data_IF_746979710086
#
_entry.id   IF_746979710086
#
_cell.length_a   1.000
_cell.length_b   1.000
_cell.length_c   1.000
_cell.angle_alpha   90.00
_cell.angle_beta   90.00
_cell.angle_gamma   90.00
#
_symmetry.space_group_name_H-M   'P 1'
#
loop_
_entity.id
_entity.type
_entity.pdbx_description
1 polymer ?
#
# COMPACT_ATOMS: atom_id res chain seq x y z
N UNK A 1 25.14 -10.41 -25.67
CA UNK A 1 24.23 -11.20 -25.61
C UNK A 1 23.02 -11.00 -24.14
N UNK A 2 23.33 -10.55 -23.07
CA UNK A 2 22.75 -10.41 -22.31
C UNK A 2 21.77 -9.14 -21.96
N UNK A 3 22.17 -8.44 -22.95
CA UNK A 3 21.68 -6.95 -22.66
C UNK A 3 20.59 -6.65 -23.97
N UNK A 4 20.55 -8.03 -24.89
CA UNK A 4 18.90 -7.74 -25.83
C UNK A 4 17.92 -8.28 -25.23
N UNK A 5 17.87 -9.26 -24.32
CA UNK A 5 16.70 -10.01 -24.08
C UNK A 5 16.15 -8.99 -22.98
N UNK A 6 16.87 -7.94 -22.41
CA UNK A 6 16.07 -7.00 -21.05
C UNK A 6 15.78 -6.26 -21.95
N UNK A 7 15.81 -5.42 -22.99
CA UNK A 7 15.30 -4.62 -23.91
C UNK A 7 13.96 -5.45 -24.28
N UNK A 8 13.81 -6.19 -25.14
CA UNK A 8 12.52 -6.89 -25.51
C UNK A 8 11.51 -7.32 -24.43
N UNK A 9 12.25 -7.73 -23.30
CA UNK A 9 10.68 -7.48 -21.85
C UNK A 9 10.44 -6.81 -21.68
N UNK A 10 11.24 -5.68 -21.64
CA UNK A 10 10.92 -3.93 -20.98
C UNK A 10 9.66 -3.59 -22.37
N UNK A 11 10.04 -4.01 -23.27
CA UNK A 11 9.18 -3.37 -24.28
C UNK A 11 7.86 -4.55 -24.90
N UNK A 12 8.00 -5.53 -24.25
CA UNK A 12 6.47 -6.42 -24.37
C UNK A 12 5.91 -5.95 -23.13
N UNK A 13 6.69 -5.42 -21.99
CA UNK A 13 5.42 -4.80 -20.52
C UNK A 13 4.68 -3.34 -20.93
N UNK A 14 5.45 -3.02 -21.63
CA UNK A 14 5.29 -1.41 -22.43
C UNK A 14 3.77 -1.34 -23.30
N UNK A 15 3.87 -2.76 -24.11
CA UNK A 15 2.70 -3.18 -24.91
C UNK A 15 1.71 -3.58 -24.27
N UNK A 16 1.45 -4.30 -23.27
CA UNK A 16 0.31 -5.13 -22.43
C UNK A 16 -0.25 -3.78 -21.50
N UNK A 17 -0.35 -2.71 -21.82
CA UNK A 17 -0.66 -1.40 -20.62
C UNK A 17 -1.14 -0.29 -21.97
N UNK A 18 -2.03 -0.88 -22.75
CA UNK A 18 -2.62 0.57 -23.33
C UNK A 18 -1.86 1.49 -24.00
N UNK A 19 -2.22 0.70 -25.30
CA UNK A 19 -2.21 1.73 -26.79
C UNK A 19 -2.98 2.85 -26.53
N UNK A 20 -2.07 4.14 -26.39
CA UNK A 20 -2.93 5.50 -26.59
C UNK A 20 -1.46 6.51 -26.38
N UNK A 21 -1.11 6.81 -27.02
CA UNK A 21 -1.01 8.66 -27.72
C UNK A 21 0.84 8.88 -27.40
N UNK A 22 1.19 8.44 -28.34
CA UNK A 22 2.82 9.12 -29.20
C UNK A 22 1.87 10.07 -29.13
N UNK A 23 2.14 11.58 -29.03
CA UNK A 23 1.56 13.06 -29.33
C UNK A 23 0.85 13.72 -28.53
N UNK A 24 1.43 14.13 -27.54
CA UNK A 24 1.37 15.10 -26.98
C UNK A 24 1.89 15.39 -25.63
N UNK A 25 2.88 16.20 -25.29
CA UNK A 25 3.42 16.90 -24.24
C UNK A 25 2.47 17.89 -24.03
N UNK A 26 1.51 17.43 -24.07
CA UNK A 26 0.37 18.66 -23.18
C UNK A 26 0.78 18.10 -21.02
N UNK A 27 1.00 19.20 -20.74
CA UNK A 27 1.06 19.71 -19.06
C UNK A 27 -0.07 19.10 -18.63
N UNK A 28 0.47 17.81 -18.44
CA UNK A 28 -0.68 16.92 -17.72
C UNK A 28 -0.55 17.42 -16.40
N UNK A 29 -2.50 18.04 -16.38
CA UNK A 29 -2.75 18.25 -14.51
C UNK A 29 -2.27 17.12 -13.65
N UNK A 30 -1.74 18.32 -12.34
CA UNK A 30 -1.27 17.48 -11.22
C UNK A 30 -2.03 16.68 -10.64
N UNK A 31 -3.18 16.44 -10.88
CA UNK A 31 -4.89 15.83 -10.98
C UNK A 31 -4.30 14.07 -11.26
N UNK A 32 -4.61 14.74 -12.48
CA UNK A 32 -3.97 13.43 -13.34
C UNK A 32 -2.34 12.57 -13.38
N UNK A 33 -1.57 12.93 -12.85
CA UNK A 33 -0.37 12.90 -12.45
C UNK A 33 -0.50 11.66 -10.80
N UNK A 34 -1.32 12.27 -10.03
CA UNK A 34 -1.18 11.84 -8.54
C UNK A 34 -2.66 10.62 -8.89
N UNK A 35 -3.03 10.84 -9.62
CA UNK A 35 -4.46 9.38 -10.34
C UNK A 35 -3.51 8.54 -11.00
N UNK A 36 -2.94 8.65 -11.73
CA UNK A 36 -1.88 7.72 -12.30
C UNK A 36 -0.81 6.83 -11.67
N UNK A 37 -0.11 7.56 -10.41
CA UNK A 37 0.66 7.03 -9.64
C UNK A 37 -0.30 6.11 -8.76
N UNK A 38 -1.59 6.47 -8.04
CA UNK A 38 -2.26 5.69 -7.49
C UNK A 38 -2.55 5.05 -8.09
N UNK A 39 -3.32 4.30 -9.15
CA UNK A 39 -3.39 3.65 -9.91
C UNK A 39 -2.36 2.54 -10.17
N UNK A 40 -1.43 2.90 -10.15
CA UNK A 40 -0.09 1.99 -10.45
C UNK A 40 0.01 1.11 -8.93
N UNK A 41 -0.11 1.70 -7.95
CA UNK A 41 0.55 1.15 -6.41
C UNK A 41 -1.43 -0.09 -6.46
N UNK A 42 -2.20 0.37 -6.84
CA UNK A 42 -3.32 -0.03 -6.65
C UNK A 42 -3.79 -1.35 -7.71
N UNK A 43 -2.75 -0.99 -8.69
CA UNK A 43 -2.77 -2.23 -9.39
C UNK A 43 -2.37 -3.41 -9.11
N UNK A 44 -0.81 -3.05 -8.38
CA UNK A 44 0.52 -4.15 -8.01
C UNK A 44 -0.35 -4.50 -6.73
N UNK A 45 -1.15 -3.75 -5.80
CA UNK A 45 -1.46 -4.53 -4.72
C UNK A 45 -2.56 -5.40 -4.52
N UNK A 46 -3.36 -5.48 -5.41
CA UNK A 46 -4.24 -6.06 -5.58
C UNK A 46 -4.64 -7.73 -5.90
N UNK A 47 -3.62 -8.20 -6.47
CA UNK A 47 -2.90 -9.84 -6.46
C UNK A 47 -2.64 -10.56 -5.03
N UNK A 48 -1.86 -9.31 -4.24
CA UNK A 48 -2.09 -9.72 -3.02
C UNK A 48 -3.23 -9.95 -1.88
N UNK A 49 -4.01 -8.88 -2.42
CA UNK A 49 -5.08 -8.90 -1.72
C UNK A 49 -6.38 -9.65 -2.37
N UNK A 50 -6.00 -10.63 -3.09
CA UNK A 50 -6.96 -11.24 -3.69
C UNK A 50 -6.76 -12.46 -3.41
N UNK A 51 -5.20 -13.16 -3.71
CA UNK A 51 -4.53 -14.80 -3.58
C UNK A 51 -4.79 -14.69 -1.79
N UNK A 52 -3.85 -13.48 -0.88
CA UNK A 52 -4.41 -13.13 0.72
C UNK A 52 -5.78 -13.98 1.08
N UNK A 53 -6.72 -12.94 0.40
CA UNK A 53 -7.97 -12.74 0.69
C UNK A 53 -8.46 -15.00 0.46
N UNK A 54 -7.98 -15.05 -0.78
CA UNK A 54 -8.81 -16.51 -1.14
C UNK A 54 -8.01 -17.49 -0.27
N UNK A 55 -6.75 -17.65 0.56
CA UNK A 55 -6.05 -18.45 1.47
C UNK A 55 -6.63 -18.24 2.70
N UNK A 56 -7.01 -17.10 3.18
CA UNK A 56 -7.89 -16.82 3.82
C UNK A 56 -9.33 -17.49 4.40
N UNK A 57 -10.17 -17.55 3.31
CA UNK A 57 -11.14 -17.97 3.13
C UNK A 57 -11.10 -19.26 3.16
N UNK A 58 -10.21 -19.90 2.16
CA UNK A 58 -10.37 -21.45 2.22
C UNK A 58 -9.81 -21.72 3.65
N UNK A 59 -9.01 -20.96 4.38
CA UNK A 59 -9.15 -21.53 5.98
C UNK A 59 -10.45 -21.60 6.81
N UNK A 60 -11.06 -20.96 6.29
CA UNK A 60 -12.02 -20.88 7.23
C UNK A 60 -13.13 -21.71 6.73
N UNK A 61 -13.18 -22.18 5.53
CA UNK A 61 -13.70 -23.32 4.46
C UNK A 61 -13.48 -24.75 5.10
N UNK A 62 -12.07 -25.02 5.38
CA UNK A 62 -11.34 -26.14 6.00
C UNK A 62 -11.77 -26.86 7.19
N UNK A 63 -11.75 -25.56 8.23
CA UNK A 63 -12.21 -25.41 9.89
C UNK A 63 -13.52 -25.51 10.14
N UNK A 64 -14.50 -25.52 9.47
CA UNK A 64 -15.94 -25.78 9.51
C UNK A 64 -16.37 -26.45 11.01
N UNK A 65 -15.62 -27.44 11.32
CA UNK A 65 -15.83 -28.49 12.21
C UNK A 65 -15.56 -27.29 13.52
N UNK A 66 -14.67 -26.55 13.48
CA UNK A 66 -14.38 -25.39 14.65
C UNK A 66 -14.62 -24.44 14.93
N UNK A 67 -16.37 -24.11 13.82
CA UNK A 67 -17.40 -23.00 13.89
C UNK A 67 -17.88 -22.14 14.87
N UNK A 68 -17.71 -21.46 15.43
CA UNK A 68 -18.38 -20.50 17.04
C UNK A 68 -16.65 -20.99 17.65
N UNK A 69 -15.93 -21.18 17.50
CA UNK A 69 -14.81 -20.87 18.68
C UNK A 69 -13.84 -20.05 18.72
N UNK A 70 -12.79 -19.99 19.01
CA UNK A 70 -12.00 -18.82 19.12
C UNK A 70 -10.82 -19.20 17.91
N UNK A 71 -10.91 -20.14 17.80
CA UNK A 71 -9.44 -21.20 16.72
C UNK A 71 -10.33 -20.86 15.41
N UNK A 72 -11.13 -20.82 15.21
CA UNK A 72 -12.08 -21.19 14.11
C UNK A 72 -11.17 -20.12 12.78
N UNK A 73 -10.62 -21.02 11.60
CA UNK A 73 -9.63 -20.50 11.12
C UNK A 73 -8.60 -21.13 11.38
N UNK A 74 -8.26 -21.64 12.43
CA UNK A 74 -6.57 -21.78 12.37
C UNK A 74 -7.26 -22.97 13.72
N UNK A 75 -7.79 -23.61 13.80
CA UNK A 75 -7.72 -24.85 14.36
C UNK A 75 -7.51 -25.78 14.24
N UNK A 76 -7.47 -26.69 13.04
CA UNK A 76 -6.85 -27.17 11.97
C UNK A 76 -5.77 -27.02 11.69
N UNK A 77 -4.39 -28.16 11.30
CA UNK A 77 -2.86 -27.55 10.75
C UNK A 77 -2.69 -27.23 9.12
N UNK A 78 -4.02 -27.29 8.57
CA UNK A 78 -4.19 -27.22 7.46
C UNK A 78 -4.90 -25.52 7.04
N UNK A 79 -5.46 -25.67 8.26
CA UNK A 79 -6.36 -24.31 8.35
C UNK A 79 -5.43 -23.17 8.55
N UNK A 80 -4.76 -23.49 9.52
CA UNK A 80 -3.54 -22.17 10.35
C UNK A 80 -2.37 -22.42 9.51
N UNK A 81 -2.54 -23.54 8.25
CA UNK A 81 -1.14 -23.37 7.34
C UNK A 81 -1.86 -21.96 5.96
N UNK A 82 -3.23 -22.54 5.59
CA UNK A 82 -3.96 -21.19 5.13
C UNK A 82 -4.10 -19.82 5.35
N UNK A 83 -4.22 -19.87 6.51
CA UNK A 83 -4.54 -18.60 7.41
C UNK A 83 -3.02 -17.80 7.30
N UNK A 84 -2.16 -18.51 8.31
CA UNK A 84 -0.94 -17.69 7.80
C UNK A 84 -0.53 -17.37 6.87
N UNK A 85 0.15 -18.10 5.39
CA UNK A 85 0.14 -17.82 4.47
C UNK A 85 -1.02 -16.63 3.58
N UNK A 86 -1.91 -16.93 4.20
CA UNK A 86 -2.92 -15.80 3.21
C UNK A 86 -3.12 -14.53 4.31
N UNK A 87 -2.94 -14.44 5.74
CA UNK A 87 -2.42 -12.88 6.66
C UNK A 87 -1.26 -12.43 5.89
N UNK A 88 0.19 -13.02 5.65
CA UNK A 88 1.59 -12.57 5.22
C UNK A 88 0.85 -12.25 3.71
N UNK A 89 0.62 -12.26 2.98
CA UNK A 89 0.24 -12.29 1.30
C UNK A 89 -0.96 -10.81 1.67
N UNK A 90 -1.84 -10.83 2.36
CA UNK A 90 -2.17 -10.05 2.60
C UNK A 90 -1.96 -8.33 3.26
N UNK A 91 -1.10 -9.16 4.48
CA UNK A 91 0.00 -7.92 5.23
C UNK A 91 0.94 -7.25 4.51
N UNK A 92 0.73 -7.69 2.97
CA UNK A 92 1.97 -7.35 1.88
C UNK A 92 1.03 -5.72 1.21
N UNK A 93 0.25 -5.32 1.69
CA UNK A 93 -0.86 -4.62 0.90
C UNK A 93 -0.52 -3.35 0.79
N UNK A 94 -0.12 -2.86 2.12
CA UNK A 94 0.35 -0.88 2.75
C UNK A 94 1.93 -1.29 1.91
N UNK A 95 2.53 -2.20 1.73
CA UNK A 95 4.03 -1.71 1.42
C UNK A 95 3.75 -1.76 0.09
N UNK A 96 3.27 -2.90 -1.09
CA UNK A 96 3.69 -2.81 -1.66
C UNK A 96 2.26 -1.49 -2.33
N UNK A 97 1.47 -1.17 -1.98
CA UNK A 97 1.55 -0.07 -2.60
C UNK A 97 2.08 1.63 -2.29
N UNK A 98 1.98 1.28 -1.25
CA UNK A 98 3.43 2.86 -1.19
C UNK A 98 4.81 2.75 -2.16
N UNK A 99 5.06 1.20 -2.14
CA UNK A 99 6.30 0.91 -2.76
C UNK A 99 6.45 1.75 -4.60
N UNK A 100 5.18 0.94 -5.19
CA UNK A 100 4.57 1.41 -6.32
C UNK A 100 3.92 2.68 -6.74
N UNK A 101 3.07 3.55 -5.86
CA UNK A 101 3.18 4.70 -5.42
C UNK A 101 4.34 5.75 -6.09
N UNK A 102 5.76 5.60 -5.03
CA UNK A 102 6.85 5.92 -5.22
C UNK A 102 7.07 5.25 -6.28
N UNK A 103 7.63 4.32 -6.38
CA UNK A 103 7.71 3.99 -8.06
C UNK A 103 7.69 4.83 -9.54
N UNK A 104 6.12 4.76 -9.29
CA UNK A 104 5.35 5.96 -10.50
C UNK A 104 5.65 6.98 -10.26
N UNK A 105 6.64 7.94 -9.37
CA UNK A 105 6.83 9.17 -8.94
C UNK A 105 8.60 9.47 -9.34
N UNK A 106 8.59 8.53 -8.13
CA UNK A 106 10.71 8.22 -8.32
C UNK A 106 11.19 7.13 -8.94
N UNK A 107 10.66 7.05 -9.89
CA UNK A 107 11.28 5.61 -10.58
C UNK A 107 11.75 4.60 -9.58
N UNK A 108 12.69 3.17 -10.15
CA UNK A 108 12.35 2.17 -9.18
C UNK A 108 13.80 2.38 -7.55
N UNK A 109 14.65 3.43 -7.99
CA UNK A 109 14.93 3.80 -6.68
C UNK A 109 14.25 3.85 -5.14
N UNK A 110 13.28 4.61 -5.73
CA UNK A 110 12.04 4.96 -4.78
C UNK A 110 11.11 4.26 -4.15
N UNK A 111 11.65 2.65 -4.57
CA UNK A 111 10.53 1.80 -4.71
C UNK A 111 10.86 1.23 -2.99
N UNK A 112 12.24 1.10 -2.62
CA UNK A 112 12.43 1.02 -1.48
C UNK A 112 12.66 1.55 -0.17
N UNK A 113 12.80 2.66 -0.08
CA UNK A 113 12.06 3.68 0.58
C UNK A 113 10.78 3.58 0.62
N UNK A 114 9.25 3.68 -0.34
CA UNK A 114 7.92 3.27 0.35
C UNK A 114 7.69 2.12 -0.06
N UNK A 115 8.27 1.12 0.05
CA UNK A 115 8.16 -0.33 0.98
C UNK A 115 8.19 -0.38 2.37
N UNK A 116 9.23 0.46 2.68
CA UNK A 116 9.58 0.74 3.83
C UNK A 116 8.92 1.57 4.87
N UNK A 117 8.28 3.33 4.27
CA UNK A 117 7.37 3.41 4.53
C UNK A 117 5.68 3.12 4.32
N UNK A 118 6.09 2.23 3.55
CA UNK A 118 4.58 1.39 3.94
C UNK A 118 4.59 0.38 5.28
N UNK A 119 5.37 -0.51 5.34
CA UNK A 119 5.87 -1.16 6.36
C UNK A 119 5.80 -0.65 8.09
N UNK A 120 5.70 0.81 7.89
CA UNK A 120 6.29 1.41 9.12
C UNK A 120 4.45 2.22 9.49
N UNK A 121 3.83 2.78 8.34
CA UNK A 121 2.80 3.16 8.64
C UNK A 121 2.02 1.67 9.09
N UNK A 122 2.37 0.28 8.63
CA UNK A 122 0.87 -0.63 9.11
C UNK A 122 1.52 -0.53 10.14
N UNK A 123 3.14 -0.84 10.89
CA UNK A 123 3.26 -0.83 12.11
C UNK A 123 2.87 -0.07 13.09
N UNK A 124 2.44 1.56 12.68
CA UNK A 124 2.25 2.29 13.58
C UNK A 124 3.17 3.42 14.11
N UNK A 125 5.10 2.84 13.55
CA UNK A 125 5.36 3.00 14.97
C UNK A 125 6.10 4.74 15.28
N UNK A 126 5.69 4.73 16.13
CA UNK A 126 6.13 6.06 17.00
C UNK A 126 7.44 5.95 18.23
N UNK A 127 8.14 7.40 17.87
CA UNK A 127 9.14 7.13 18.93
C UNK A 127 8.40 7.85 20.41
N UNK A 128 7.50 8.48 20.08
CA UNK A 128 6.50 8.95 21.24
C UNK A 128 5.52 8.43 22.04
N UNK A 129 5.36 7.66 21.89
CA UNK A 129 4.33 6.37 22.13
C UNK A 129 5.16 5.10 22.44
N UNK A 130 4.97 4.43 23.60
CA UNK A 130 5.27 3.01 23.85
C UNK A 130 4.54 2.35 23.15
N UNK A 131 5.13 0.95 22.36
CA UNK A 131 4.89 -0.30 21.43
C UNK A 131 3.60 -0.84 21.57
N UNK A 132 2.96 -0.53 22.99
CA UNK A 132 1.32 -1.40 23.14
C UNK A 132 0.88 -0.35 22.40
N UNK A 133 0.94 0.89 22.89
CA UNK A 133 0.00 2.10 22.29
C UNK A 133 0.28 2.75 20.64
N UNK A 134 1.19 1.98 19.94
CA UNK A 134 1.52 2.24 18.48
C UNK A 134 -0.18 2.21 17.79
N UNK A 135 -0.85 3.20 17.23
CA UNK A 135 -1.80 2.63 16.46
C UNK A 135 -1.18 2.79 14.59
N UNK A 136 -1.78 1.84 14.16
CA UNK A 136 -1.51 1.64 12.68
C UNK A 136 -2.02 2.14 11.90
N UNK A 137 -1.05 3.47 11.23
CA UNK A 137 -1.75 4.35 10.26
C UNK A 137 -2.65 3.98 8.96
N UNK A 138 -2.58 2.51 8.91
CA UNK A 138 -3.51 2.44 7.98
C UNK A 138 -3.07 2.45 6.41
N UNK A 139 -4.38 2.54 5.89
CA UNK A 139 -4.34 2.30 4.21
C UNK A 139 -3.58 3.87 3.86
N UNK A 140 -4.35 5.09 4.96
CA UNK A 140 -4.37 6.27 4.55
C UNK A 140 -2.78 6.69 4.79
N UNK A 141 -2.15 6.31 5.92
CA UNK A 141 -0.32 6.01 5.99
C UNK A 141 -0.03 5.81 5.05
N UNK A 142 -0.26 4.42 4.18
CA UNK A 142 0.49 3.95 3.12
C UNK A 142 0.65 4.58 2.12
N UNK A 143 -0.25 5.18 1.64
CA UNK A 143 -0.41 6.10 0.50
C UNK A 143 0.08 7.23 0.73
N UNK A 144 0.27 8.13 1.75
CA UNK A 144 1.13 9.01 1.72
C UNK A 144 2.21 8.85 1.88
N UNK A 145 2.77 7.99 2.13
CA UNK A 145 4.34 7.23 2.83
C UNK A 145 4.77 7.02 1.05
N UNK A 146 3.72 6.44 -0.18
CA UNK A 146 4.15 6.26 -1.23
C UNK A 146 4.78 7.42 -1.72
N UNK A 147 3.54 8.63 -1.68
CA UNK A 147 3.52 9.73 -2.51
C UNK A 147 5.11 10.42 -1.69
N UNK A 148 5.26 10.39 -0.79
CA UNK A 148 6.24 11.15 0.25
C UNK A 148 7.62 11.05 -0.20
N UNK A 149 7.74 9.53 -0.64
CA UNK A 149 8.81 8.66 -0.55
C UNK A 149 8.86 8.91 -2.64
N UNK A 150 7.97 9.01 -2.98
CA UNK A 150 7.98 9.26 -4.80
C UNK A 150 8.85 10.80 -4.78
N UNK A 151 8.28 11.72 -4.04
CA UNK A 151 9.02 12.85 -4.36
C UNK A 151 10.18 13.13 -3.43
N UNK A 152 10.86 12.87 -2.03
CA UNK A 152 11.43 12.24 -1.79
C UNK A 152 12.88 11.84 -2.72
N UNK A 153 12.67 11.19 -3.02
CA UNK A 153 13.75 10.43 -4.08
C UNK A 153 13.93 11.40 -5.01
N UNK A 154 12.96 11.99 -5.84
CA UNK A 154 13.03 13.34 -6.75
C UNK A 154 14.04 14.41 -6.49
N UNK A 155 13.99 14.67 -5.07
CA UNK A 155 14.56 15.21 -4.12
C UNK A 155 16.27 14.84 -4.24
N UNK A 156 16.18 13.54 -3.44
CA UNK A 156 17.55 13.07 -3.40
C UNK A 156 18.40 13.21 -4.69
N UNK A 157 17.95 12.73 -5.90
CA UNK A 157 18.37 13.04 -7.12
C UNK A 157 18.84 13.87 -7.37
N UNK A 158 17.76 14.78 -7.33
CA UNK A 158 18.49 16.13 -7.51
C UNK A 158 19.53 16.81 -6.53
N UNK A 159 19.34 16.14 -4.91
CA UNK A 159 20.74 16.96 -4.41
C UNK A 159 22.00 15.98 -4.79
N UNK A 160 22.11 14.93 -5.02
CA UNK A 160 23.40 13.73 -5.06
C UNK A 160 23.24 14.09 -7.02
N UNK A 161 23.33 14.87 -7.52
CA UNK A 161 23.56 15.28 -9.48
C UNK A 161 24.69 15.96 -8.91
N UNK A 162 25.15 16.63 -7.82
CA UNK A 162 26.30 17.62 -7.73
C UNK A 162 27.49 16.67 -7.38
N UNK A 163 27.08 15.06 -6.51
CA UNK A 163 28.31 14.55 -6.33
C UNK A 163 28.96 14.26 -7.92
N UNK A 164 30.64 13.92 -7.25
CA UNK A 164 31.66 13.72 -8.06
C UNK A 164 31.27 12.63 -9.13
N UNK A 165 31.47 12.71 -10.24
CA UNK A 165 31.60 11.40 -11.23
C UNK A 165 32.14 10.45 -10.83
N UNK A 166 32.98 9.90 -10.27
CA UNK A 166 33.73 9.00 -9.53
C UNK A 166 32.38 7.87 -8.34
N UNK A 167 31.61 8.68 -7.93
CA UNK A 167 30.79 8.07 -7.02
C UNK A 167 29.45 7.65 -7.71
N UNK A 168 29.16 8.02 -9.30
CA UNK A 168 27.90 7.94 -10.07
C UNK A 168 27.24 6.40 -10.41
N UNK A 169 28.51 5.67 -10.09
CA UNK A 169 28.06 3.92 -9.82
C UNK A 169 27.43 3.31 -8.66
N UNK A 170 28.16 4.08 -7.43
CA UNK A 170 27.36 4.21 -6.31
C UNK A 170 26.30 4.51 -5.99
N UNK A 171 25.91 5.74 -6.49
CA UNK A 171 24.85 6.30 -5.96
C UNK A 171 23.19 5.42 -5.99
N UNK A 172 22.91 4.52 -7.01
CA UNK A 172 21.74 3.69 -7.09
C UNK A 172 21.82 2.77 -6.32
N UNK A 173 23.20 1.83 -5.52
CA UNK A 173 22.98 0.92 -5.34
C UNK A 173 22.98 1.11 -3.53
N UNK A 174 23.94 2.50 -3.00
CA UNK A 174 24.41 2.56 -1.64
C UNK A 174 23.49 3.89 -1.37
N UNK A 175 23.63 5.17 -1.91
CA UNK A 175 23.06 6.49 -1.53
C UNK A 175 22.12 6.43 -1.36
N UNK A 176 21.04 6.33 -2.66
CA UNK A 176 19.72 6.54 -2.53
C UNK A 176 18.74 5.05 -1.69
N UNK A 177 18.91 4.16 -1.30
CA UNK A 177 18.47 3.54 -0.54
C UNK A 177 18.94 3.69 0.43
N UNK A 178 19.92 4.06 1.41
CA UNK A 178 20.68 4.31 2.52
C UNK A 178 20.14 5.87 2.71
N UNK A 179 19.96 6.61 2.33
CA UNK A 179 19.18 8.02 2.75
C UNK A 179 17.42 8.06 2.40
N UNK A 180 17.04 7.16 1.54
CA UNK A 180 15.75 7.53 0.97
C UNK A 180 15.25 6.24 2.13
N UNK A 181 15.86 5.40 2.96
CA UNK A 181 15.29 4.75 4.05
C UNK A 181 15.35 5.73 5.17
N UNK A 182 16.35 6.15 5.96
CA UNK A 182 16.47 7.15 6.41
C UNK A 182 15.80 8.12 6.87
N UNK A 183 15.94 8.72 5.75
CA UNK A 183 15.06 9.98 6.03
C UNK A 183 13.10 9.46 5.38
N UNK A 184 12.91 8.37 4.95
CA UNK A 184 11.61 8.06 5.00
C UNK A 184 10.86 7.44 6.51
N UNK A 185 12.13 6.73 7.54
CA UNK A 185 12.11 6.37 8.64
C UNK A 185 11.50 7.60 9.40
N UNK A 186 12.37 8.35 9.10
CA UNK A 186 12.16 9.70 10.41
C UNK A 186 11.10 10.66 9.70
N UNK A 187 10.79 11.21 8.57
CA UNK A 187 9.49 11.53 8.14
C UNK A 187 8.28 10.23 8.68
N UNK A 188 8.21 9.28 8.54
CA UNK A 188 7.24 8.57 9.04
C UNK A 188 6.97 8.36 10.13
N UNK A 189 7.82 8.12 11.25
CA UNK A 189 7.77 8.15 12.35
C UNK A 189 7.15 9.44 12.98
N UNK A 190 8.11 10.75 12.91
CA UNK A 190 8.18 11.87 13.43
C UNK A 190 6.59 12.94 12.92
N UNK A 191 6.59 12.73 11.45
CA UNK A 191 5.73 13.57 10.71
C UNK A 191 4.10 12.76 10.57
N UNK A 192 4.09 11.81 9.93
CA UNK A 192 3.21 11.20 9.11
C UNK A 192 2.32 10.10 10.48
N UNK A 193 2.82 9.30 11.02
CA UNK A 193 2.47 8.17 11.59
C UNK A 193 1.36 8.84 13.03
N UNK A 194 1.96 10.20 13.54
CA UNK A 194 1.19 10.60 14.80
C UNK A 194 -0.29 11.49 14.57
N UNK A 195 -0.23 12.11 13.30
CA UNK A 195 -1.70 12.66 13.00
C UNK A 195 -2.29 11.50 12.54
N UNK A 196 -1.84 10.55 11.52
CA UNK A 196 -2.63 9.69 11.19
C UNK A 196 -2.89 9.01 11.74
N UNK A 197 -2.13 8.10 12.46
CA UNK A 197 -2.89 7.00 14.05
C UNK A 197 -3.86 7.86 14.30
N UNK A 198 -3.90 8.92 15.40
CA UNK A 198 -4.54 9.50 15.52
C UNK A 198 -6.06 9.79 15.12
N UNK A 199 -5.98 9.91 14.11
CA UNK A 199 -7.12 10.06 12.84
C UNK A 199 -7.79 9.13 12.50
N UNK A 200 -6.74 7.77 12.38
CA UNK A 200 -7.54 6.46 12.01
C UNK A 200 -8.17 6.49 13.68
N UNK A 201 -7.38 6.23 14.81
CA UNK A 201 -8.23 6.01 16.13
C UNK A 201 -9.71 6.99 16.12
N UNK A 202 -9.55 8.09 15.65
CA UNK A 202 -10.95 9.05 15.69
C UNK A 202 -12.18 8.16 15.04
N UNK A 203 -11.59 8.16 13.49
CA UNK A 203 -12.14 7.11 12.83
C UNK A 203 -12.99 6.26 13.44
N UNK A 204 -12.20 5.03 13.94
CA UNK A 204 -12.60 4.03 14.52
C UNK A 204 -13.74 4.37 15.47
N UNK A 205 -12.88 5.30 16.53
CA UNK A 205 -14.27 5.80 17.44
C UNK A 205 -15.72 5.97 17.08
N UNK A 206 -15.40 7.06 16.06
CA UNK A 206 -17.03 7.34 15.23
C UNK A 206 -17.63 6.38 14.90
N UNK A 207 -17.22 5.54 14.02
CA UNK A 207 -17.60 4.19 13.52
C UNK A 207 -17.89 3.30 14.48
N UNK A 208 -17.37 3.03 15.62
CA UNK A 208 -17.88 2.55 16.95
C UNK A 208 -19.12 3.02 17.93
N UNK A 209 -19.22 4.13 17.63
CA UNK A 209 -20.25 5.25 18.20
C UNK A 209 -21.47 5.22 17.48
N UNK A 210 -21.29 5.14 15.88
CA UNK A 210 -22.21 4.73 15.40
C UNK A 210 -23.32 3.73 15.21
N UNK A 211 -24.31 3.69 15.86
CA UNK A 211 -25.47 2.55 15.74
C UNK A 211 -25.70 1.74 14.49
N UNK A 212 -26.46 0.24 14.37
CA UNK A 212 -26.60 -0.15 13.13
C UNK A 212 -27.12 0.34 11.91
N UNK A 213 -27.55 1.67 12.17
CA UNK A 213 -28.11 2.67 11.06
C UNK A 213 -27.42 3.31 9.73
N UNK A 214 -26.27 3.82 10.87
CA UNK A 214 -24.86 4.38 10.36
C UNK A 214 -24.08 3.76 9.29
N UNK A 215 -24.17 2.01 9.97
CA UNK A 215 -23.72 1.15 9.42
C UNK A 215 -23.76 0.60 7.89
N UNK A 216 -25.06 0.38 7.87
CA UNK A 216 -26.03 0.86 6.11
C UNK A 216 -25.55 1.91 5.51
N UNK A 217 -25.70 2.87 6.10
CA UNK A 217 -25.07 4.05 5.51
C UNK A 217 -23.50 4.26 4.57
N UNK A 218 -22.56 3.69 5.66
CA UNK A 218 -21.29 3.34 5.29
C UNK A 218 -21.50 2.57 3.87
N UNK A 219 -21.86 1.44 4.33
CA UNK A 219 -21.88 -0.05 3.04
C UNK A 219 -23.02 0.63 1.66
N UNK A 220 -23.81 1.96 2.07
CA UNK A 220 -24.66 2.57 0.99
C UNK A 220 -23.65 3.32 0.16
N UNK A 221 -23.10 3.98 0.73
CA UNK A 221 -21.57 4.78 -0.09
C UNK A 221 -20.49 3.85 -0.46
N UNK A 222 -20.07 2.99 0.39
CA UNK A 222 -19.15 2.22 -0.71
C UNK A 222 -19.63 1.38 -1.84
N UNK A 223 -21.29 0.34 -1.42
CA UNK A 223 -21.60 0.18 -2.89
C UNK A 223 -21.95 1.49 -3.61
N UNK A 224 -22.08 2.45 -3.21
CA UNK A 224 -22.51 3.42 -4.21
C UNK A 224 -20.85 3.90 -5.09
N UNK A 225 -19.78 4.09 -4.70
CA UNK A 225 -18.73 3.78 -4.88
C UNK A 225 -18.23 2.80 -5.89
N UNK A 226 -18.58 1.49 -5.32
CA UNK A 226 -18.32 0.50 -6.12
C UNK A 226 -19.23 0.41 -7.49
N UNK A 227 -20.46 1.30 -8.07
CA UNK A 227 -21.42 1.27 -8.93
C UNK A 227 -21.04 2.42 -9.76
N UNK A 228 -20.15 3.20 -9.35
CA UNK A 228 -19.68 4.16 -10.88
C UNK A 228 -18.76 4.32 -11.53
N UNK A 229 -17.80 3.28 -11.37
CA UNK A 229 -16.85 2.58 -12.17
C UNK A 229 -16.82 1.00 -11.97
N UNK A 230 -17.41 0.57 -12.97
CA UNK A 230 -17.21 -1.09 -12.72
C UNK A 230 -16.00 -1.38 -13.42
N UNK A 231 -14.70 -1.95 -12.59
CA UNK A 231 -13.48 -2.02 -12.89
C UNK A 231 -12.59 -1.35 -12.55
N UNK A 232 -12.85 0.32 -12.59
CA UNK A 232 -12.47 1.55 -13.03
C UNK A 232 -11.40 1.81 -11.22
N UNK A 233 -10.94 3.25 -11.19
CA UNK A 233 -10.03 3.66 -10.00
C UNK A 233 -11.56 3.51 -8.38
N UNK A 234 -12.26 4.33 -8.76
CA UNK A 234 -13.23 4.19 -7.65
C UNK A 234 -14.25 2.84 -6.97
N UNK A 235 -14.15 2.05 -8.01
CA UNK A 235 -14.58 0.39 -7.33
C UNK A 235 -13.37 0.43 -6.55
N UNK A 236 -12.06 0.06 -7.17
CA UNK A 236 -10.56 -0.47 -6.64
C UNK A 236 -10.36 0.35 -5.24
N UNK A 237 -10.57 1.49 -5.33
CA UNK A 237 -10.73 2.20 -3.93
C UNK A 237 -11.55 2.04 -3.26
N UNK A 238 -12.85 2.15 -3.43
CA UNK A 238 -14.23 1.17 -2.55
C UNK A 238 -13.74 0.02 -1.85
N UNK A 239 -13.36 -0.90 -2.58
CA UNK A 239 -13.05 -2.01 -2.57
C UNK A 239 -12.02 -2.28 -1.58
N UNK A 240 -10.91 -1.35 -1.78
CA UNK A 240 -9.83 -1.92 -0.69
C UNK A 240 -9.75 -0.62 0.71
N UNK A 241 -10.57 -0.18 0.76
CA UNK A 241 -11.48 0.76 1.92
C UNK A 241 -12.11 0.20 2.54
N UNK A 242 -12.95 -0.64 1.82
CA UNK A 242 -13.62 -1.26 2.56
C UNK A 242 -13.19 -2.56 3.25
N UNK A 243 -12.41 -3.48 2.88
CA UNK A 243 -11.50 -4.41 3.17
C UNK A 243 -10.87 -4.09 3.98
N UNK A 244 -10.39 -2.88 4.08
CA UNK A 244 -9.41 -2.18 5.34
C UNK A 244 -10.49 -1.75 6.62
N UNK A 245 -11.06 -1.28 6.56
CA UNK A 245 -12.47 -0.88 7.44
C UNK A 245 -12.65 -1.87 8.12
N UNK A 246 -13.20 -3.47 7.32
CA UNK A 246 -13.80 -4.24 8.05
C UNK A 246 -12.48 -5.40 8.83
N UNK A 247 -11.54 -5.32 7.73
CA UNK A 247 -10.43 -6.02 8.76
C UNK A 247 -9.54 -5.28 9.45
N UNK A 248 -9.61 -4.37 10.07
CA UNK A 248 -9.57 -3.56 11.24
C UNK A 248 -10.30 -2.96 12.46
N UNK A 249 -11.31 -3.63 12.24
CA UNK A 249 -12.80 -3.95 13.17
C UNK A 249 -11.90 -5.32 13.79
N UNK A 250 -12.47 -6.42 12.80
CA UNK A 250 -11.62 -7.64 13.36
C UNK A 250 -10.39 -7.64 14.34
N UNK A 251 -9.59 -6.95 13.90
CA UNK A 251 -7.93 -7.04 14.76
C UNK A 251 -8.19 -6.50 16.41
N UNK A 252 -9.48 -5.87 16.51
CA UNK A 252 -9.66 -4.89 17.52
C UNK A 252 -10.56 -5.23 19.05
N UNK A 253 -11.11 -6.87 18.33
CA UNK A 253 -11.19 -7.83 19.45
C UNK A 253 -10.58 -8.80 19.61
#
# INVERSE_FOLDING_TARGET
LVGSEMCIRDRIYHHAGGEDEEGQVADESLGRKIYKSLMNGVSHMLPFVIGGGILIALSFLVDGANAGTSSFGSGTPLAAFFNKVGNTAFGMMFPILAGYIAMAIGDRPALVPGIVGGLLAKAGTSIFLPEEQWVSSGFFGALIAGFVAGYLMLLLKKLLEKLPKSLEGTKPVLLYPFFGILLMGVIMIFLVNPPIGAFNTWLNNCLASMGESSKILLGAVLGGMMSIDFGGPFNKAAYVFGTCLLYTSDAAD
#
